data_IF_933656007879
#
_entry.id   IF_933656007879
#
_cell.length_a   1.000
_cell.length_b   1.000
_cell.length_c   1.000
_cell.angle_alpha   90.00
_cell.angle_beta   90.00
_cell.angle_gamma   90.00
#
_symmetry.space_group_name_H-M   'P 1'
#
loop_
_entity.id
_entity.type
_entity.pdbx_description
1 polymer ?
#
# COMPACT_ATOMS: atom_id res chain seq x y z
N UNK A 1 -13.51 20.95 3.85
CA UNK A 1 -11.97 20.86 2.74
C UNK A 1 -10.59 20.27 3.00
N UNK A 2 -10.15 19.96 4.34
CA UNK A 2 -9.25 18.95 4.36
C UNK A 2 -9.67 17.52 3.93
N UNK A 3 -10.51 17.20 4.94
CA UNK A 3 -11.60 15.95 4.97
C UNK A 3 -11.81 15.51 3.04
N UNK A 4 -12.01 16.34 2.08
CA UNK A 4 -12.50 16.19 1.18
C UNK A 4 -11.56 16.03 0.54
N UNK A 5 -10.24 16.29 0.64
CA UNK A 5 -9.33 16.02 -0.15
C UNK A 5 -8.51 14.69 0.48
N UNK A 6 -8.87 14.40 1.52
CA UNK A 6 -8.43 13.22 2.26
C UNK A 6 -9.39 11.79 1.42
N UNK A 7 -10.51 12.12 0.88
CA UNK A 7 -11.50 11.40 0.50
C UNK A 7 -10.77 11.73 -0.90
N UNK A 8 -10.19 12.49 -1.96
CA UNK A 8 -9.70 12.31 -2.73
C UNK A 8 -8.87 11.70 -3.53
N UNK A 9 -8.03 11.38 -1.80
CA UNK A 9 -6.70 10.39 -2.23
C UNK A 9 -7.26 9.40 -1.48
N UNK A 10 -8.31 8.50 -0.83
CA UNK A 10 -8.62 7.02 -0.50
C UNK A 10 -9.10 7.23 -1.95
N UNK A 11 -10.10 7.59 -2.82
CA UNK A 11 -10.37 7.16 -3.59
C UNK A 11 -9.67 7.03 -5.05
N UNK A 12 -8.68 7.65 -5.12
CA UNK A 12 -7.71 7.30 -6.21
C UNK A 12 -7.05 6.33 -5.90
N UNK A 13 -6.34 5.96 -4.33
CA UNK A 13 -5.63 4.96 -4.19
C UNK A 13 -6.37 3.27 -4.07
N UNK A 14 -7.80 3.67 -3.90
CA UNK A 14 -8.89 2.44 -4.23
C UNK A 14 -8.64 1.98 -5.73
N UNK A 15 -8.51 3.01 -6.55
CA UNK A 15 -8.66 2.71 -7.80
C UNK A 15 -7.29 2.53 -8.57
N UNK A 16 -6.60 2.85 -8.01
CA UNK A 16 -4.87 3.12 -8.80
C UNK A 16 -3.93 2.73 -8.01
N UNK A 17 -4.01 2.11 -7.24
CA UNK A 17 -2.76 1.78 -5.88
C UNK A 17 -1.20 0.99 -6.90
N UNK A 18 -2.37 0.52 -7.79
CA UNK A 18 -0.91 -0.28 -9.04
C UNK A 18 -0.24 0.47 -9.45
N UNK A 19 -0.65 2.07 -9.10
CA UNK A 19 0.56 3.01 -9.62
C UNK A 19 1.56 3.54 -9.20
N UNK A 20 1.54 3.02 -7.86
CA UNK A 20 2.95 3.57 -6.61
C UNK A 20 2.44 4.98 -6.56
N UNK A 21 1.35 5.55 -6.60
CA UNK A 21 2.04 7.12 -6.41
C UNK A 21 2.85 7.18 -5.21
N UNK A 22 3.28 8.31 -5.30
CA UNK A 22 4.27 9.33 -4.08
C UNK A 22 2.99 10.34 -3.59
N UNK A 23 3.72 10.65 -2.46
CA UNK A 23 3.82 11.73 -1.26
C UNK A 23 2.90 12.90 -2.39
N UNK A 24 3.88 13.24 -3.09
CA UNK A 24 3.78 14.52 -3.98
C UNK A 24 2.67 14.41 -4.95
N UNK A 25 2.32 13.27 -5.21
CA UNK A 25 0.78 13.15 -6.25
C UNK A 25 -0.14 12.87 -5.21
N UNK A 26 0.35 12.74 -3.89
CA UNK A 26 -1.02 12.49 -3.45
C UNK A 26 -1.65 13.57 -2.73
N UNK A 27 -0.52 14.92 -2.74
CA UNK A 27 -0.75 16.16 -2.36
C UNK A 27 -1.41 17.32 -3.39
N UNK A 28 -0.81 16.63 -4.98
CA UNK A 28 -1.56 17.33 -5.89
C UNK A 28 -3.21 16.82 -6.11
N UNK A 29 -3.18 15.32 -5.86
CA UNK A 29 -4.56 15.50 -6.11
C UNK A 29 -5.70 15.27 -4.63
N UNK A 30 -5.39 15.40 -3.40
CA UNK A 30 -5.82 16.05 -2.98
C UNK A 30 -6.27 17.73 -2.72
N UNK A 31 -5.39 18.47 -3.16
CA UNK A 31 -5.35 20.11 -3.33
C UNK A 31 -4.87 20.16 -1.89
N UNK A 32 -3.62 19.48 -1.02
CA UNK A 32 -3.77 19.80 0.56
C UNK A 32 -1.93 19.74 0.07
N UNK A 33 -1.15 20.65 1.49
CA UNK A 33 0.09 20.41 1.67
C UNK A 33 0.09 19.48 2.10
N UNK A 34 1.49 18.34 2.56
CA UNK A 34 1.72 17.47 2.66
C UNK A 34 1.25 17.72 4.34
N UNK A 35 1.88 18.96 5.17
CA UNK A 35 1.35 18.93 6.57
C UNK A 35 -0.52 18.77 6.76
N UNK A 36 -1.23 19.12 5.58
CA UNK A 36 -2.59 19.29 6.12
C UNK A 36 -3.28 17.94 5.29
N UNK A 37 -2.44 17.44 4.90
CA UNK A 37 -2.80 16.02 3.63
C UNK A 37 -2.84 14.66 5.40
N UNK A 38 -0.96 15.07 5.88
CA UNK A 38 -0.83 14.42 7.21
C UNK A 38 -1.84 14.32 8.07
N UNK A 39 -2.56 15.45 8.37
CA UNK A 39 -3.43 15.97 9.65
C UNK A 39 -4.61 15.27 9.18
N UNK A 40 -5.38 15.54 8.14
CA UNK A 40 -6.46 14.68 7.81
C UNK A 40 -6.40 13.14 8.16
N UNK A 41 -4.99 12.43 7.44
CA UNK A 41 -5.30 10.94 7.72
C UNK A 41 -5.14 10.48 8.79
N UNK A 42 -4.25 11.03 10.27
CA UNK A 42 -4.53 11.22 11.16
C UNK A 42 -5.63 11.23 11.87
N UNK A 43 -6.69 12.61 11.61
CA UNK A 43 -7.75 12.48 11.85
C UNK A 43 -9.23 11.27 11.57
N UNK A 44 -8.88 11.32 10.55
CA UNK A 44 -9.69 10.17 9.87
C UNK A 44 -9.52 8.34 10.30
N UNK A 45 -8.19 8.23 9.83
CA UNK A 45 -7.72 7.10 9.96
C UNK A 45 -6.84 6.41 11.14
N UNK A 46 -6.23 7.23 11.80
CA UNK A 46 -5.41 7.08 12.88
C UNK A 46 -4.12 6.74 12.11
N UNK A 47 -3.61 6.99 11.05
CA UNK A 47 -2.42 6.59 9.91
C UNK A 47 -1.58 7.87 9.34
N UNK A 48 -0.55 7.88 8.79
CA UNK A 48 -0.15 8.64 7.97
C UNK A 48 -0.27 8.62 6.91
N UNK A 49 -0.55 9.45 5.56
CA UNK A 49 -0.55 8.57 4.01
C UNK A 49 0.17 7.78 3.69
N UNK A 50 1.88 8.18 4.62
CA UNK A 50 2.86 6.98 3.86
C UNK A 50 2.42 5.49 4.33
N UNK A 51 1.82 5.46 5.66
CA UNK A 51 1.45 4.26 6.02
C UNK A 51 0.39 3.85 5.59
N UNK A 52 -0.83 3.89 4.97
CA UNK A 52 -2.30 3.78 4.78
C UNK A 52 -1.14 3.43 3.43
N UNK A 53 -0.75 4.49 2.46
CA UNK A 53 -0.49 3.77 1.09
C UNK A 53 0.69 2.31 1.64
N UNK A 54 1.35 2.59 2.62
CA UNK A 54 1.92 1.46 2.61
C UNK A 54 0.97 -0.11 3.06
N UNK A 55 0.13 0.14 3.23
CA UNK A 55 -1.15 -1.00 4.43
C UNK A 55 -1.98 -1.78 2.56
N UNK A 56 -2.02 -0.48 2.13
CA UNK A 56 -2.32 -0.81 0.38
C UNK A 56 -1.92 -1.62 -0.38
N UNK A 57 -0.65 -1.14 -0.28
CA UNK A 57 0.37 -1.90 -1.28
C UNK A 57 0.65 -3.15 -0.43
N UNK A 58 0.78 -3.71 0.40
CA UNK A 58 0.84 -4.70 1.81
C UNK A 58 -0.49 -5.41 0.57
N UNK A 59 -1.58 -4.98 0.96
CA UNK A 59 -2.74 -5.91 0.72
C UNK A 59 -3.19 -6.32 -0.81
N UNK A 60 -2.78 -4.97 -1.35
CA UNK A 60 -2.31 -5.67 -3.04
C UNK A 60 -1.06 -6.62 -3.17
N UNK A 61 -0.54 -7.07 -2.61
CA UNK A 61 0.70 -7.88 -3.14
C UNK A 61 0.13 -9.13 -2.15
N UNK A 62 -0.32 -9.56 -1.00
CA UNK A 62 -1.36 -10.52 -0.46
C UNK A 62 -2.76 -11.02 -1.25
N UNK A 63 -2.91 -10.13 -1.95
CA UNK A 63 -4.02 -10.61 -3.24
C UNK A 63 -3.71 -10.98 -4.51
N UNK A 64 -2.11 -10.48 -4.31
CA UNK A 64 -1.36 -10.98 -5.92
C UNK A 64 -0.85 -12.44 -5.64
N UNK A 65 -0.53 -12.81 -4.69
CA UNK A 65 0.14 -14.12 -3.97
C UNK A 65 -1.15 -14.90 -4.26
N UNK A 66 -2.23 -14.90 -3.00
CA UNK A 66 -2.76 -15.58 -3.24
C UNK A 66 -3.74 -16.00 -4.45
N UNK A 67 -3.54 -15.46 -5.75
CA UNK A 67 -3.55 -15.59 -6.91
C UNK A 67 -2.63 -16.23 -8.19
N UNK A 68 -1.83 -16.12 -7.37
CA UNK A 68 -0.37 -16.28 -8.36
C UNK A 68 -0.39 -17.64 -8.57
N UNK A 69 0.51 -18.20 -9.08
CA UNK A 69 0.75 -19.61 -9.74
C UNK A 69 2.13 -19.54 -9.48
N UNK A 70 2.77 -20.27 -8.33
CA UNK A 70 4.60 -20.67 -8.13
C UNK A 70 4.98 -21.09 -9.00
N UNK A 71 4.38 -21.70 -10.42
CA UNK A 71 5.73 -22.25 -11.32
C UNK A 71 5.92 -21.16 -12.29
N UNK A 72 4.70 -19.86 -12.19
CA UNK A 72 5.32 -18.80 -13.21
C UNK A 72 5.93 -17.44 -12.53
N UNK A 73 5.55 -17.58 -11.14
CA UNK A 73 6.35 -16.53 -10.31
C UNK A 73 6.83 -16.22 -9.01
N UNK A 74 7.79 -15.58 -8.22
CA UNK A 74 7.96 -15.71 -7.40
C UNK A 74 7.56 -14.22 -6.14
N UNK A 75 7.84 -14.64 -4.96
CA UNK A 75 7.38 -13.55 -4.16
C UNK A 75 8.41 -12.59 -4.28
N UNK A 76 9.53 -12.78 -4.64
CA UNK A 76 10.18 -11.62 -4.88
C UNK A 76 9.48 -10.78 -6.16
N UNK A 77 9.18 -11.25 -7.10
CA UNK A 77 8.09 -10.50 -8.23
C UNK A 77 7.22 -9.74 -7.94
N UNK A 78 6.65 -10.03 -6.94
CA UNK A 78 4.97 -10.01 -6.78
C UNK A 78 5.91 -8.47 -5.58
N UNK A 79 6.49 -9.02 -4.77
CA UNK A 79 6.76 -7.47 -4.03
C UNK A 79 7.72 -6.02 -4.71
N UNK A 80 8.09 -6.94 -5.76
CA UNK A 80 8.38 -5.83 -6.78
C UNK A 80 7.42 -5.06 -7.43
N UNK A 81 6.48 -5.73 -7.98
CA UNK A 81 5.62 -5.36 -8.86
C UNK A 81 4.69 -4.09 -7.53
N UNK A 82 4.95 -4.31 -6.27
CA UNK A 82 3.63 -3.61 -5.43
C UNK A 82 4.65 -2.63 -4.90
N UNK A 83 5.88 -2.41 -5.32
CA UNK A 83 6.81 -1.44 -4.90
C UNK A 83 7.85 -1.55 -3.42
N UNK A 84 7.90 -2.69 -3.49
CA UNK A 84 8.52 -3.40 -2.15
C UNK A 84 9.86 -3.41 -2.38
N UNK A 85 11.32 -2.59 -2.33
CA UNK A 85 12.44 -2.92 -2.50
C UNK A 85 13.40 -3.88 -1.93
N UNK A 86 12.88 -3.31 -0.46
CA UNK A 86 13.29 -4.44 1.03
C UNK A 86 12.95 -5.41 1.38
N UNK A 87 13.43 -6.53 0.69
CA UNK A 87 12.29 -8.23 0.92
C UNK A 87 12.28 -8.36 2.47
N UNK A 88 13.50 -7.98 3.08
CA UNK A 88 13.64 -8.41 4.20
C UNK A 88 12.35 -7.62 5.22
N UNK A 89 12.36 -6.34 4.90
CA UNK A 89 11.22 -5.51 5.50
C UNK A 89 9.81 -5.78 5.28
N UNK A 90 9.49 -6.12 3.92
CA UNK A 90 8.64 -6.53 2.92
C UNK A 90 8.42 -7.55 3.78
N UNK A 91 9.04 -8.66 4.19
CA UNK A 91 8.36 -9.60 4.99
C UNK A 91 8.07 -9.98 5.94
N UNK A 92 8.89 -8.93 6.76
CA UNK A 92 8.31 -8.70 8.30
C UNK A 92 7.20 -7.97 8.49
N UNK A 93 7.05 -7.11 7.79
CA UNK A 93 5.99 -6.24 7.77
C UNK A 93 4.47 -6.65 6.96
N UNK A 94 4.18 -7.77 6.12
CA UNK A 94 3.52 -8.88 5.79
C UNK A 94 3.28 -9.78 6.95
N UNK A 95 4.30 -10.58 7.05
CA UNK A 95 4.07 -11.22 8.60
C UNK A 95 3.05 -10.87 9.69
N UNK A 96 3.83 -9.60 10.00
CA UNK A 96 2.71 -8.82 11.44
C UNK A 96 1.31 -8.21 10.38
N UNK A 97 0.91 -8.36 9.63
CA UNK A 97 -0.23 -8.09 9.29
C UNK A 97 -0.93 -9.52 8.98
N UNK A 98 -0.40 -10.26 7.90
CA UNK A 98 -1.22 -11.36 7.76
C UNK A 98 -1.04 -12.58 8.38
N UNK A 99 -0.23 -12.52 9.24
CA UNK A 99 0.26 -13.60 10.09
C UNK A 99 0.61 -14.82 9.34
N UNK A 100 1.17 -15.00 8.03
CA UNK A 100 1.70 -15.97 7.47
C UNK A 100 3.53 -15.07 6.61
N UNK A 101 4.53 -15.71 6.56
CA UNK A 101 5.26 -15.32 5.51
C UNK A 101 5.14 -15.30 4.31
N UNK A 102 5.36 -14.44 3.22
CA UNK A 102 4.60 -14.15 2.33
C UNK A 102 5.08 -16.03 1.05
N UNK A 103 5.73 -16.33 1.24
CA UNK A 103 6.00 -17.55 0.76
C UNK A 103 4.88 -18.78 1.12
N UNK A 104 4.43 -18.50 2.33
CA UNK A 104 2.99 -19.79 2.96
C UNK A 104 2.06 -19.14 2.05
N UNK A 105 1.83 -17.89 1.52
CA UNK A 105 1.12 -17.17 0.98
C UNK A 105 0.71 -17.61 -0.44
N UNK A 106 2.02 -17.54 -1.00
CA UNK A 106 2.21 -18.28 -2.67
C UNK A 106 2.29 -19.66 -2.89
N UNK A 107 2.44 -20.58 -1.57
CA UNK A 107 2.15 -21.92 -1.48
C UNK A 107 1.07 -22.36 -1.33
N UNK A 108 -0.10 -21.76 -0.75
CA UNK A 108 -1.30 -22.25 -1.00
C UNK A 108 -2.33 -22.01 -2.07
#
# INVERSE_FOLDING_TARGET
KRQLGVTRVVEFLRENAHLLPDITQLCDISQLSERSLQYGFKEKYGVTPVQYLRLIRLNGAHKALLNADKSTTTVAQIALNWGFVEFGRFSRDYKSLFEQLPSQTLIS
#
